data_IF_559138039082
#
_entry.id   IF_559138039082
#
_cell.length_a   1.000
_cell.length_b   1.000
_cell.length_c   1.000
_cell.angle_alpha   90.00
_cell.angle_beta   90.00
_cell.angle_gamma   90.00
#
_symmetry.space_group_name_H-M   'P 1'
#
loop_
_entity.id
_entity.type
_entity.pdbx_description
1 polymer ?
#
# COMPACT_ATOMS: atom_id res chain seq x y z
N UNK A 1 -25.85 7.42 3.16
CA UNK A 1 -24.36 8.15 3.59
C UNK A 1 -24.18 8.02 2.02
N UNK A 2 -24.17 9.50 1.17
CA UNK A 2 -23.78 9.36 -0.10
C UNK A 2 -22.10 9.12 0.05
N UNK A 3 -21.85 8.06 -0.65
CA UNK A 3 -20.35 7.50 -0.48
C UNK A 3 -19.84 8.28 -1.44
N UNK A 4 -18.46 9.31 -1.39
CA UNK A 4 -17.75 10.04 -2.32
C UNK A 4 -16.77 8.79 -2.79
N UNK A 5 -16.90 7.88 -3.74
CA UNK A 5 -16.12 7.57 -4.36
C UNK A 5 -15.29 8.38 -6.14
N UNK A 6 -13.50 8.47 -5.09
CA UNK A 6 -13.08 9.10 -5.67
C UNK A 6 -12.76 8.89 -7.30
N UNK A 7 -13.54 9.84 -8.12
CA UNK A 7 -13.29 9.32 -9.58
C UNK A 7 -11.61 9.89 -10.05
N UNK A 8 -11.34 9.71 -10.82
CA UNK A 8 -10.30 10.37 -12.02
C UNK A 8 -10.32 11.63 -11.70
N UNK A 9 -11.54 12.36 -12.07
CA UNK A 9 -11.79 13.63 -11.79
C UNK A 9 -11.33 14.31 -10.51
N UNK A 10 -11.97 13.36 -9.26
CA UNK A 10 -11.98 13.98 -8.04
C UNK A 10 -10.20 14.32 -7.92
N UNK A 11 -9.23 13.17 -8.67
CA UNK A 11 -7.77 13.70 -8.47
C UNK A 11 -7.18 15.02 -9.01
N UNK A 12 -7.86 15.68 -10.05
CA UNK A 12 -7.34 16.79 -10.83
C UNK A 12 -7.56 17.89 -9.77
N UNK A 13 -8.29 18.26 -8.48
CA UNK A 13 -8.36 19.25 -7.85
C UNK A 13 -6.78 18.84 -6.63
N UNK A 14 -5.87 18.42 -7.06
CA UNK A 14 -4.67 18.13 -5.67
C UNK A 14 -3.28 18.58 -6.86
N UNK A 15 -3.77 19.32 -7.90
CA UNK A 15 -2.69 20.01 -9.27
C UNK A 15 -2.87 21.70 -8.77
N UNK A 16 -3.04 22.46 -7.70
CA UNK A 16 -3.01 23.81 -8.39
C UNK A 16 -1.58 24.10 -7.65
N UNK A 17 -0.77 24.49 -8.95
CA UNK A 17 0.83 25.31 -8.37
C UNK A 17 1.14 25.71 -7.29
N UNK A 18 1.29 25.50 -5.92
CA UNK A 18 1.48 26.89 -5.03
C UNK A 18 2.34 28.24 -5.87
N UNK A 19 1.65 29.27 -6.35
CA UNK A 19 2.03 30.42 -6.41
C UNK A 19 2.53 31.00 -5.14
N UNK A 20 3.88 30.95 -5.13
CA UNK A 20 4.83 31.46 -3.89
C UNK A 20 5.57 32.16 -4.87
N UNK A 21 5.43 33.93 -5.54
CA UNK A 21 6.23 34.50 -6.15
C UNK A 21 7.72 33.92 -5.34
N UNK A 22 8.91 33.72 -6.80
CA UNK A 22 9.91 34.23 -6.48
C UNK A 22 10.40 34.16 -7.59
N UNK A 23 11.61 35.01 -8.34
CA UNK A 23 12.14 35.21 -9.69
C UNK A 23 12.21 34.38 -10.88
N UNK A 24 11.96 35.21 -11.56
CA UNK A 24 11.69 35.24 -13.35
C UNK A 24 13.38 34.90 -13.07
N UNK A 25 12.99 34.02 -14.35
CA UNK A 25 14.02 33.21 -15.05
C UNK A 25 13.64 32.35 -16.78
N UNK A 26 13.97 33.04 -17.46
CA UNK A 26 13.17 33.19 -18.96
C UNK A 26 13.39 31.54 -19.77
N UNK A 27 11.85 31.63 -20.46
CA UNK A 27 11.81 30.86 -21.25
C UNK A 27 13.15 30.55 -22.30
N UNK A 28 13.45 29.30 -22.64
CA UNK A 28 13.51 29.18 -24.26
C UNK A 28 14.08 27.61 -24.42
N UNK A 29 13.90 26.96 -25.16
CA UNK A 29 14.48 26.01 -26.12
C UNK A 29 14.11 24.65 -25.45
N UNK A 30 13.10 23.66 -25.99
CA UNK A 30 13.28 22.78 -26.65
C UNK A 30 12.09 21.85 -27.12
N UNK A 31 11.49 22.21 -27.71
CA UNK A 31 10.33 21.59 -28.80
C UNK A 31 10.68 20.37 -29.19
N UNK A 32 10.47 19.00 -28.70
CA UNK A 32 10.47 18.06 -29.67
C UNK A 32 9.13 17.22 -29.41
N UNK A 33 8.27 16.55 -30.37
CA UNK A 33 7.46 15.83 -30.22
C UNK A 33 7.83 14.04 -29.53
N UNK A 34 6.98 13.96 -28.81
CA UNK A 34 7.13 12.85 -28.13
C UNK A 34 5.70 12.25 -29.06
N UNK A 35 6.45 11.28 -29.81
CA UNK A 35 6.05 10.24 -31.00
C UNK A 35 5.15 9.13 -30.04
N UNK A 36 3.82 9.52 -30.09
CA UNK A 36 2.86 8.51 -29.51
C UNK A 36 3.20 7.04 -30.04
N UNK A 37 4.14 5.84 -29.31
CA UNK A 37 4.56 4.85 -29.42
C UNK A 37 2.89 4.11 -28.64
N UNK A 38 2.29 3.85 -29.63
CA UNK A 38 1.03 2.48 -28.72
C UNK A 38 2.13 1.10 -28.79
N UNK A 39 2.52 1.21 -27.63
CA UNK A 39 3.04 -0.24 -27.30
C UNK A 39 1.90 -0.61 -25.91
N UNK A 40 1.57 -1.86 -26.41
CA UNK A 40 0.40 -2.33 -25.77
C UNK A 40 1.12 -2.83 -24.61
N UNK A 41 1.21 -1.74 -23.12
CA UNK A 41 1.81 -2.47 -22.00
C UNK A 41 0.40 -3.35 -21.51
N UNK A 42 1.31 -4.90 -21.46
CA UNK A 42 1.05 -6.00 -21.18
C UNK A 42 0.40 -5.44 -19.27
N UNK A 43 -0.79 -5.12 -19.12
CA UNK A 43 -0.81 -4.84 -17.61
C UNK A 43 -0.86 -6.48 -16.82
N UNK A 44 0.14 -6.33 -16.16
CA UNK A 44 0.39 -7.69 -14.91
C UNK A 44 -1.30 -8.56 -14.66
N UNK A 45 -1.31 -9.80 -15.01
CA UNK A 45 -2.43 -10.35 -14.69
C UNK A 45 -2.31 -10.81 -13.59
N UNK A 46 -3.44 -9.62 -12.30
CA UNK A 46 -3.83 -10.25 -11.43
C UNK A 46 -4.72 -11.72 -11.34
N UNK A 47 -4.60 -12.31 -10.46
CA UNK A 47 -5.51 -14.10 -10.44
C UNK A 47 -6.56 -13.24 -9.53
N UNK A 48 -6.88 -11.89 -9.86
CA UNK A 48 -8.01 -11.62 -8.93
C UNK A 48 -8.60 -10.18 -9.85
N UNK A 49 -8.37 -10.39 -11.23
CA UNK A 49 -9.24 -9.73 -12.29
C UNK A 49 -10.76 -10.04 -12.33
N UNK A 50 -11.00 -11.04 -12.07
CA UNK A 50 -12.58 -11.43 -12.36
C UNK A 50 -13.59 -11.25 -10.78
N UNK A 51 -12.66 -10.15 -9.95
CA UNK A 51 -13.28 -10.37 -8.70
C UNK A 51 -14.03 -9.07 -8.78
N UNK A 52 -15.39 -9.39 -7.88
CA UNK A 52 -16.49 -8.23 -7.87
C UNK A 52 -16.07 -6.32 -7.54
N UNK A 53 -15.21 -6.48 -6.55
CA UNK A 53 -14.39 -4.82 -5.78
C UNK A 53 -13.23 -5.06 -7.69
N UNK A 54 -13.29 -5.69 -8.46
CA UNK A 54 -12.41 -5.13 -9.48
C UNK A 54 -13.07 -4.09 -10.35
N UNK A 55 -14.19 -3.86 -10.01
CA UNK A 55 -15.26 -2.73 -10.47
C UNK A 55 -14.72 -1.42 -10.12
N UNK A 56 -14.54 -1.31 -8.75
CA UNK A 56 -13.85 -0.18 -8.34
C UNK A 56 -12.65 0.32 -8.47
N UNK A 57 -11.96 1.18 -9.35
CA UNK A 57 -10.06 1.82 -8.62
C UNK A 57 -10.18 1.16 -10.40
N UNK A 58 -10.91 1.02 -11.27
CA UNK A 58 -10.45 0.12 -13.11
C UNK A 58 -9.22 1.09 -13.30
N UNK A 59 -9.39 2.48 -13.44
CA UNK A 59 -8.21 2.93 -14.04
C UNK A 59 -6.79 2.96 -12.70
N UNK A 60 -6.95 3.05 -11.39
CA UNK A 60 -5.66 2.69 -10.91
C UNK A 60 -5.17 1.22 -10.38
N UNK A 61 -6.34 0.41 -11.33
CA UNK A 61 -5.60 -1.27 -11.58
C UNK A 61 -4.58 -1.31 -12.32
N UNK A 62 -4.47 -0.54 -13.62
CA UNK A 62 -3.64 -0.16 -14.32
C UNK A 62 -2.28 0.21 -13.65
N UNK A 63 -1.96 0.54 -12.55
CA UNK A 63 -0.99 1.43 -11.64
C UNK A 63 -0.60 0.70 -10.24
N UNK A 64 -0.86 -0.43 -9.69
CA UNK A 64 -0.59 -1.71 -9.14
C UNK A 64 -0.13 -2.99 -9.22
N UNK A 65 0.36 -3.61 -9.16
CA UNK A 65 0.85 -4.77 -9.00
C UNK A 65 1.65 -5.62 -7.86
N UNK A 66 0.90 -7.32 -8.10
CA UNK A 66 2.18 -7.51 -6.81
C UNK A 66 3.70 -7.50 -6.81
N UNK A 67 4.29 -7.23 -5.75
CA UNK A 67 5.31 -6.24 -5.96
C UNK A 67 6.22 -7.52 -5.89
N UNK A 68 7.55 -7.69 -6.88
CA UNK A 68 8.21 -8.89 -6.94
C UNK A 68 9.32 -8.78 -5.71
N UNK A 69 9.43 -10.19 -4.92
CA UNK A 69 9.90 -10.49 -3.79
C UNK A 69 11.46 -11.03 -3.79
N UNK A 70 11.76 -11.30 -5.08
CA UNK A 70 13.01 -11.28 -5.67
C UNK A 70 14.42 -10.78 -5.21
N UNK A 71 14.39 -9.47 -4.82
CA UNK A 71 15.21 -8.48 -4.50
C UNK A 71 14.88 -8.25 -2.77
N UNK A 72 14.29 -9.64 -2.18
CA UNK A 72 13.65 -9.04 -0.62
C UNK A 72 14.66 -9.68 -0.07
N UNK A 73 15.84 -8.95 1.25
CA UNK A 73 16.68 -9.77 2.11
C UNK A 73 16.49 -9.84 3.65
N UNK A 74 16.12 -10.75 4.12
CA UNK A 74 15.87 -11.04 5.56
C UNK A 74 16.31 -11.46 6.29
N UNK A 75 16.79 -11.34 7.79
CA UNK A 75 17.91 -12.04 8.36
C UNK A 75 17.82 -13.74 8.33
N UNK A 76 18.68 -14.56 7.86
CA UNK A 76 18.47 -15.64 8.16
C UNK A 76 18.48 -16.90 9.04
N UNK A 77 18.30 -17.74 9.43
CA UNK A 77 18.13 -18.12 10.86
C UNK A 77 19.56 -17.89 11.73
N UNK A 78 20.96 -18.28 11.32
CA UNK A 78 21.97 -17.97 11.82
C UNK A 78 22.56 -16.29 11.96
N UNK A 79 21.40 -15.41 11.73
CA UNK A 79 21.84 -14.03 11.43
C UNK A 79 22.29 -13.36 12.88
N UNK A 80 22.39 -13.31 13.98
CA UNK A 80 22.68 -13.31 15.48
C UNK A 80 24.17 -13.34 15.14
N UNK A 81 24.93 -14.84 14.76
CA UNK A 81 26.11 -15.06 14.60
C UNK A 81 26.91 -14.82 13.61
N UNK A 82 25.91 -14.62 12.32
CA UNK A 82 26.97 -14.50 10.92
C UNK A 82 26.41 -13.14 10.23
N UNK A 83 25.38 -12.14 10.65
CA UNK A 83 25.41 -11.07 10.53
C UNK A 83 24.66 -11.45 9.07
N UNK A 84 24.42 -12.51 7.87
CA UNK A 84 24.57 -12.62 7.15
C UNK A 84 22.93 -12.73 6.74
N UNK A 85 22.43 -11.90 5.51
CA UNK A 85 21.14 -12.01 5.22
C UNK A 85 20.49 -12.70 3.92
N UNK A 86 19.47 -13.70 4.22
CA UNK A 86 19.24 -14.26 2.91
C UNK A 86 17.81 -14.11 2.27
N UNK A 87 17.68 -14.25 0.38
CA UNK A 87 16.75 -14.46 0.02
C UNK A 87 15.47 -14.68 0.97
N UNK A 88 14.08 -13.69 1.20
CA UNK A 88 13.07 -13.84 1.36
C UNK A 88 12.27 -15.02 1.14
N UNK A 89 12.64 -15.42 -0.71
CA UNK A 89 11.78 -16.50 -0.70
C UNK A 89 10.35 -16.36 -1.73
N UNK A 90 9.15 -16.95 -2.06
CA UNK A 90 8.01 -16.30 -2.19
C UNK A 90 7.24 -15.44 -1.09
N UNK A 91 6.77 -14.44 -1.68
CA UNK A 91 5.99 -13.86 -1.11
C UNK A 91 4.51 -14.93 -0.32
N UNK A 92 4.20 -14.11 0.71
CA UNK A 92 3.33 -15.62 1.31
C UNK A 92 1.87 -15.27 1.41
N UNK A 93 1.45 -14.01 1.24
CA UNK A 93 0.53 -13.11 1.17
C UNK A 93 0.17 -12.60 -0.30
N UNK A 94 -1.15 -12.68 -1.13
CA UNK A 94 -0.92 -12.21 -2.49
C UNK A 94 -2.03 -10.96 -2.26
N UNK A 95 -1.66 -10.13 -3.52
CA UNK A 95 -2.11 -8.38 -3.48
C UNK A 95 -3.82 -8.66 -3.99
N UNK A 96 -4.54 -8.74 -3.51
CA UNK A 96 -6.43 -8.73 -3.65
C UNK A 96 -6.27 -7.42 -4.45
N UNK A 97 -6.24 -6.21 -3.39
CA UNK A 97 -6.90 -5.09 -4.11
C UNK A 97 -6.01 -3.49 -3.64
N UNK A 98 -5.45 -3.14 -4.95
CA UNK A 98 -5.64 -1.49 -4.09
C UNK A 98 -6.35 -0.19 -4.35
N UNK A 99 -6.77 0.76 -3.53
CA UNK A 99 -7.87 1.41 -3.59
C UNK A 99 -7.54 2.75 -2.33
N UNK A 100 -8.23 3.74 -3.43
CA UNK A 100 -8.30 4.64 -2.88
C UNK A 100 -9.15 5.16 -2.15
N UNK A 101 -9.49 5.58 -1.09
CA UNK A 101 -10.45 6.66 -0.26
C UNK A 101 -10.54 7.63 0.00
N UNK A 102 -11.60 8.70 0.27
CA UNK A 102 -11.50 10.05 0.61
C UNK A 102 -12.47 10.06 1.56
N UNK A 103 -12.65 11.04 2.73
CA UNK A 103 -12.80 10.86 3.87
C UNK A 103 -13.56 12.25 4.78
N UNK A 104 -14.43 12.60 5.00
CA UNK A 104 -14.67 13.95 5.21
C UNK A 104 -13.90 14.49 6.35
N UNK A 105 -13.56 13.81 7.71
CA UNK A 105 -12.52 13.82 8.71
C UNK A 105 -11.57 13.07 8.48
N UNK A 106 -10.91 13.37 9.43
CA UNK A 106 -9.40 12.28 9.01
C UNK A 106 -9.79 11.39 10.51
N UNK A 107 -10.85 11.33 11.29
CA UNK A 107 -11.15 10.34 12.12
C UNK A 107 -11.82 9.59 11.65
N UNK A 108 -12.24 9.85 10.32
CA UNK A 108 -13.71 8.57 9.56
C UNK A 108 -12.45 7.42 8.83
N UNK A 109 -11.27 8.02 8.54
CA UNK A 109 -10.35 7.26 8.53
C UNK A 109 -10.00 6.04 9.00
N UNK A 110 -10.00 5.91 9.95
CA UNK A 110 -9.62 4.80 11.19
C UNK A 110 -10.50 3.88 11.15
N UNK A 111 -9.89 2.47 11.18
CA UNK A 111 -10.77 1.30 11.24
C UNK A 111 -11.71 0.80 10.18
N UNK A 112 -11.18 1.69 8.70
CA UNK A 112 -11.97 1.72 7.25
C UNK A 112 -12.58 0.76 6.85
N UNK A 113 -12.16 -0.84 7.69
CA UNK A 113 -12.77 -1.99 7.39
C UNK A 113 -14.09 -2.20 7.70
N UNK A 114 -14.50 -1.71 8.58
CA UNK A 114 -15.68 -1.40 9.19
C UNK A 114 -16.36 -0.24 7.84
N UNK A 115 -16.25 0.53 7.38
CA UNK A 115 -16.95 1.08 6.16
C UNK A 115 -16.99 0.19 4.89
N UNK A 116 -15.92 -0.56 4.53
CA UNK A 116 -15.38 -1.16 3.79
C UNK A 116 -16.70 -2.66 3.75
N UNK A 117 -16.61 -3.22 4.72
CA UNK A 117 -18.01 -4.38 4.39
C UNK A 117 -19.23 -3.66 4.43
N UNK A 118 -19.47 -2.46 4.33
CA UNK A 118 -20.79 -2.24 3.91
C UNK A 118 -21.17 -1.75 2.45
N UNK A 119 -20.21 -1.57 1.96
CA UNK A 119 -19.79 -1.61 0.68
C UNK A 119 -20.40 -2.61 -0.89
N UNK A 120 -20.82 -1.73 -1.91
CA UNK A 120 -21.41 -2.97 -2.71
C UNK A 120 -20.16 -3.69 -3.32
N UNK A 121 -20.40 -4.56 -3.58
CA UNK A 121 -18.61 -5.89 -4.36
C UNK A 121 -17.69 -5.21 -3.01
N UNK A 122 -17.83 -5.61 -1.77
CA UNK A 122 -16.56 -5.38 -0.59
C UNK A 122 -15.40 -6.37 -0.97
N UNK A 123 -14.56 -6.41 -0.62
CA UNK A 123 -13.31 -7.06 -0.81
C UNK A 123 -13.31 -8.00 0.51
N UNK A 124 -13.96 -7.39 1.49
CA UNK A 124 -13.40 -8.34 2.99
C UNK A 124 -15.04 -9.08 3.07
N UNK A 125 -15.82 -9.31 2.15
CA UNK A 125 -17.27 -9.70 2.08
C UNK A 125 -17.03 -11.35 0.99
N UNK A 126 -16.62 -10.55 0.15
CA UNK A 126 -15.72 -11.66 -0.99
C UNK A 126 -15.01 -12.83 -0.37
N UNK A 127 -13.64 -12.14 0.55
CA UNK A 127 -12.81 -12.75 1.06
C UNK A 127 -13.68 -13.90 1.87
N UNK A 128 -13.93 -13.30 3.06
CA UNK A 128 -15.03 -14.42 4.16
C UNK A 128 -15.91 -15.11 3.32
N UNK A 129 -16.58 -15.41 2.34
CA UNK A 129 -17.31 -16.22 1.51
C UNK A 129 -16.61 -17.22 0.66
N UNK A 130 -15.64 -16.78 0.05
CA UNK A 130 -14.76 -17.85 -0.90
C UNK A 130 -13.28 -18.34 -0.44
N UNK A 131 -12.86 -17.74 1.07
CA UNK A 131 -11.53 -17.64 1.61
C UNK A 131 -11.63 -17.48 2.86
N UNK A 132 -12.86 -18.73 3.86
CA UNK A 132 -13.52 -18.53 5.17
C UNK A 132 -11.80 -18.56 6.17
N UNK A 133 -10.86 -19.82 5.66
CA UNK A 133 -9.69 -19.94 6.54
C UNK A 133 -9.01 -18.81 6.40
N UNK A 134 -9.02 -18.11 5.42
CA UNK A 134 -7.54 -17.12 4.70
C UNK A 134 -8.40 -15.85 6.18
N UNK A 135 -6.87 -14.62 6.14
CA UNK A 135 -7.12 -13.88 7.09
C UNK A 135 -7.28 -12.49 5.58
N UNK A 136 -7.86 -11.54 5.43
CA UNK A 136 -7.39 -9.88 5.10
C UNK A 136 -6.28 -9.48 5.56
N UNK A 137 -5.31 -8.79 5.23
CA UNK A 137 -4.42 -8.16 6.00
C UNK A 137 -4.24 -6.50 5.13
N UNK A 138 -5.09 -5.66 6.30
CA UNK A 138 -5.20 -4.02 5.95
C UNK A 138 -4.08 -3.27 5.63
N UNK A 139 -3.29 -2.57 4.96
CA UNK A 139 -2.57 -1.63 5.04
C UNK A 139 -3.16 -0.52 4.67
N UNK A 140 -3.88 0.71 5.68
CA UNK A 140 -4.40 2.15 5.48
C UNK A 140 -3.23 2.98 5.70
N UNK A 141 -3.07 3.22 4.45
CA UNK A 141 -1.49 4.78 4.36
C UNK A 141 -2.80 5.75 4.49
N UNK A 142 -2.44 6.34 5.68
CA UNK A 142 -3.54 8.13 5.74
C UNK A 142 -2.60 9.24 5.28
N UNK A 143 -3.05 9.91 4.03
CA UNK A 143 -2.12 11.04 3.75
C UNK A 143 -2.18 11.85 4.28
N UNK A 144 -1.40 13.10 4.36
CA UNK A 144 -1.14 14.15 4.95
C UNK A 144 -1.67 15.24 3.89
N UNK A 145 -2.75 15.08 3.58
CA UNK A 145 -3.68 16.14 2.44
C UNK A 145 -4.51 16.84 3.17
N UNK A 146 -5.78 17.93 2.77
CA UNK A 146 -7.06 18.61 3.30
C UNK A 146 -8.14 17.63 2.85
N UNK A 147 -7.61 16.93 2.26
CA UNK A 147 -8.98 15.94 1.86
C UNK A 147 -9.28 14.44 2.58
N UNK A 148 -8.03 13.91 3.24
CA UNK A 148 -8.14 12.88 4.12
C UNK A 148 -8.39 11.68 3.17
N UNK A 149 -7.47 12.03 2.66
CA UNK A 149 -7.41 10.24 1.19
C UNK A 149 -6.45 9.47 1.84
N UNK A 150 -6.73 8.54 2.09
CA UNK A 150 -6.01 6.90 2.39
C UNK A 150 -5.97 6.15 1.47
N UNK A 151 -4.52 5.50 1.06
CA UNK A 151 -3.93 4.67 -0.11
C UNK A 151 -4.69 3.17 0.88
N UNK A 152 -4.84 2.34 -0.01
CA UNK A 152 -5.40 0.92 1.24
C UNK A 152 -5.25 -0.14 0.92
N UNK A 153 -4.00 -1.01 0.90
CA UNK A 153 -3.94 -2.07 0.27
C UNK A 153 -4.19 -3.88 1.23
N UNK A 154 -4.99 -4.18 -0.18
CA UNK A 154 -5.90 -5.60 0.51
C UNK A 154 -4.75 -6.78 0.37
N UNK A 155 -4.17 -7.02 1.47
CA UNK A 155 -3.90 -8.70 1.23
C UNK A 155 -4.43 -9.97 1.73
N UNK A 156 -4.14 -11.28 0.76
CA UNK A 156 -5.01 -12.23 1.57
C UNK A 156 -3.63 -12.84 1.67
N UNK A 157 -3.86 -13.21 3.08
CA UNK A 157 -2.94 -14.12 3.49
C UNK A 157 -3.73 -15.71 4.00
N UNK A 158 -3.13 -16.41 2.70
CA UNK A 158 -3.52 -18.15 3.47
C UNK A 158 -3.81 -18.66 4.61
N UNK A 159 -4.05 -19.65 4.75
CA UNK A 159 -4.06 -20.31 6.01
C UNK A 159 -2.84 -20.56 6.11
N UNK A 160 -2.45 -21.14 7.34
CA UNK A 160 -0.98 -21.89 7.51
C UNK A 160 -1.22 -23.28 7.09
N UNK A 161 0.20 -23.73 6.37
CA UNK A 161 0.33 -24.93 5.43
C UNK A 161 0.16 -26.46 6.64
N UNK A 162 -0.98 -27.21 6.39
CA UNK A 162 -0.81 -28.65 7.16
C UNK A 162 0.52 -29.30 7.64
N UNK A 163 1.57 -29.01 6.67
CA UNK A 163 2.86 -30.20 6.20
C UNK A 163 3.60 -28.95 7.05
N UNK A 164 4.52 -29.62 7.96
CA UNK A 164 5.46 -29.32 8.70
C UNK A 164 6.66 -28.97 8.12
N UNK A 165 6.70 -29.50 6.94
CA UNK A 165 8.40 -29.43 5.97
C UNK A 165 8.15 -27.94 5.82
N UNK A 166 6.99 -27.03 5.59
CA UNK A 166 7.41 -25.66 5.82
C UNK A 166 7.53 -24.65 6.16
N UNK A 167 9.14 -25.01 7.46
CA UNK A 167 9.07 -24.83 8.33
C UNK A 167 9.53 -22.98 8.31
N UNK A 168 10.13 -22.05 7.02
CA UNK A 168 9.70 -21.25 6.92
C UNK A 168 8.51 -20.51 7.23
N UNK A 169 7.32 -20.68 6.11
CA UNK A 169 6.17 -20.86 6.24
C UNK A 169 4.60 -20.74 7.42
N UNK A 170 5.22 -21.97 8.10
CA UNK A 170 4.75 -22.13 9.87
C UNK A 170 5.19 -20.92 10.79
N UNK A 171 6.87 -20.53 10.10
CA UNK A 171 7.20 -20.10 11.12
C UNK A 171 6.24 -17.91 11.20
N UNK A 172 6.19 -17.86 9.92
CA UNK A 172 5.56 -16.81 9.47
C UNK A 172 4.35 -17.03 10.55
N UNK A 173 3.02 -17.82 9.73
CA UNK A 173 2.49 -17.97 10.45
C UNK A 173 1.76 -18.36 12.28
N UNK A 174 2.77 -18.34 12.62
CA UNK A 174 2.99 -18.68 14.45
C UNK A 174 3.64 -17.05 14.68
N UNK A 175 4.22 -15.95 14.01
CA UNK A 175 4.15 -14.70 14.19
C UNK A 175 3.00 -14.03 13.95
N UNK A 176 2.67 -14.27 12.78
CA UNK A 176 1.41 -13.54 12.30
C UNK A 176 -0.05 -13.66 13.34
N UNK A 177 -0.23 -14.82 13.47
CA UNK A 177 -1.31 -15.19 14.19
C UNK A 177 -1.12 -14.19 15.46
N UNK A 178 0.23 -14.36 16.56
CA UNK A 178 0.59 -13.51 17.36
C UNK A 178 0.82 -12.04 17.20
N UNK A 179 0.83 -11.64 16.02
CA UNK A 179 0.91 -10.15 15.61
C UNK A 179 -0.48 -9.67 16.07
N UNK A 180 -1.12 -10.72 15.11
CA UNK A 180 -2.92 -10.11 15.22
C UNK A 180 -3.79 -10.15 16.90
N UNK A 181 -3.40 -11.82 17.27
CA UNK A 181 -4.29 -11.98 18.11
C UNK A 181 -3.89 -11.69 19.72
N UNK A 182 -2.52 -11.69 19.95
CA UNK A 182 -1.81 -11.87 21.16
C UNK A 182 -0.94 -10.82 21.41
N UNK A 183 -0.41 -10.25 20.28
CA UNK A 183 0.64 -9.13 20.80
C UNK A 183 -0.22 -7.75 21.49
N UNK A 184 0.17 -6.83 22.20
CA UNK A 184 0.51 -5.65 22.26
C UNK A 184 0.52 -4.56 21.40
N UNK A 185 0.44 -3.29 21.44
CA UNK A 185 1.03 -2.28 20.59
C UNK A 185 2.42 -2.07 20.47
N UNK A 186 2.81 -2.24 21.32
CA UNK A 186 4.60 -2.13 21.84
C UNK A 186 5.03 -3.33 20.91
N UNK A 187 4.72 -4.42 20.94
CA UNK A 187 5.39 -5.99 20.33
C UNK A 187 5.29 -5.40 18.59
N UNK A 188 3.99 -5.30 18.22
CA UNK A 188 3.19 -4.79 17.21
C UNK A 188 4.11 -3.53 16.25
N UNK A 189 4.44 -2.57 16.68
CA UNK A 189 4.96 -1.46 16.77
C UNK A 189 6.51 -1.73 16.25
N UNK A 190 7.54 -3.02 16.80
CA UNK A 190 8.48 -3.79 16.46
C UNK A 190 8.65 -4.31 15.61
N UNK A 191 7.78 -5.26 15.12
CA UNK A 191 7.31 -6.45 14.08
C UNK A 191 6.81 -5.46 13.08
N UNK A 192 6.07 -4.69 12.66
CA UNK A 192 5.87 -4.53 10.94
C UNK A 192 6.99 -3.45 10.44
N UNK A 193 7.69 -4.37 8.98
CA UNK A 193 8.17 -3.46 8.50
C UNK A 193 8.08 -2.70 6.93
N UNK A 194 8.05 -1.57 6.87
CA UNK A 194 7.29 -1.30 4.95
C UNK A 194 8.50 -1.19 4.30
N UNK A 195 8.62 -1.52 3.10
CA UNK A 195 10.51 -1.44 2.34
C UNK A 195 9.32 -0.97 1.28
N UNK A 196 9.88 0.56 1.19
CA UNK A 196 8.87 1.61 -0.27
C UNK A 196 10.43 0.87 -0.83
N UNK A 197 9.74 1.14 -2.36
CA UNK A 197 10.70 1.15 -3.51
C UNK A 197 9.93 1.56 -4.53
N UNK A 198 10.43 2.78 -4.94
CA UNK A 198 10.44 3.96 -5.65
C UNK A 198 10.86 3.28 -7.18
N UNK A 199 10.44 2.64 -7.75
CA UNK A 199 11.37 2.18 -9.29
C UNK A 199 11.20 3.57 -10.22
N UNK A 200 10.22 4.03 -10.70
CA UNK A 200 9.80 4.86 -11.31
C UNK A 200 9.15 6.04 -10.80
N UNK A 201 9.71 7.41 -11.23
CA UNK A 201 9.14 8.49 -10.21
C UNK A 201 10.43 10.03 -10.76
N UNK A 202 9.60 11.15 -10.36
CA UNK A 202 10.85 12.53 -10.24
C UNK A 202 12.26 11.72 -9.61
N UNK A 203 13.38 12.23 -10.36
CA UNK A 203 14.50 12.14 -9.72
C UNK A 203 14.83 12.37 -7.84
N UNK A 204 13.96 13.51 -7.48
CA UNK A 204 13.99 14.43 -6.91
C UNK A 204 13.29 13.16 -5.48
N UNK A 205 11.89 12.70 -5.94
CA UNK A 205 11.78 11.39 -4.84
C UNK A 205 12.34 10.53 -4.68
N UNK A 206 12.52 9.94 -6.19
CA UNK A 206 13.73 8.87 -5.71
C UNK A 206 14.98 9.16 -4.65
N UNK A 207 15.51 10.12 -5.06
CA UNK A 207 16.52 10.81 -4.03
C UNK A 207 16.22 10.54 -2.13
N UNK A 208 14.97 10.92 -2.22
CA UNK A 208 14.16 11.20 -1.11
C UNK A 208 13.29 10.03 -0.79
N UNK A 209 13.31 8.77 -0.79
CA UNK A 209 12.54 7.53 -0.45
C UNK A 209 13.61 6.86 -0.48
N UNK A 210 14.09 6.25 0.59
CA UNK A 210 15.59 5.21 0.57
C UNK A 210 14.79 4.11 0.71
N UNK A 211 15.50 3.44 -0.30
CA UNK A 211 15.07 1.64 -1.24
C UNK A 211 15.50 1.36 0.52
N UNK A 212 15.00 0.88 1.30
CA UNK A 212 15.31 0.41 3.00
C UNK A 212 14.08 -0.06 3.71
N UNK A 213 13.88 -0.87 4.27
CA UNK A 213 13.00 -1.60 5.26
C UNK A 213 12.91 -0.22 6.28
N UNK A 214 12.13 0.57 7.00
CA UNK A 214 11.20 1.09 7.73
C UNK A 214 10.28 0.37 8.96
N UNK A 215 11.36 0.30 10.25
CA UNK A 215 10.13 -0.18 11.60
C UNK A 215 9.00 1.33 11.81
N UNK A 216 7.92 1.03 10.81
CA UNK A 216 6.98 2.09 11.18
C UNK A 216 6.70 2.40 12.40
N UNK A 217 6.33 1.43 13.31
CA UNK A 217 5.82 1.71 14.36
C UNK A 217 6.48 2.49 15.55
N UNK A 218 8.32 2.96 15.16
CA UNK A 218 9.42 3.80 16.10
C UNK A 218 8.87 5.24 15.48
N UNK A 219 8.26 5.15 13.93
CA UNK A 219 8.10 6.34 12.99
C UNK A 219 6.71 7.21 12.83
N UNK A 220 6.41 6.56 12.87
CA UNK A 220 4.57 7.03 12.68
C UNK A 220 3.31 6.23 13.81
N UNK A 221 2.50 7.02 14.18
CA UNK A 221 1.72 6.91 15.05
C UNK A 221 0.76 5.75 13.80
N UNK A 222 0.33 4.50 14.48
CA UNK A 222 -0.05 3.42 14.48
C UNK A 222 -1.58 3.00 14.91
N UNK A 223 -2.20 2.43 14.08
CA UNK A 223 -3.68 1.91 14.55
C UNK A 223 -3.79 0.70 14.48
N UNK A 224 -4.61 -0.44 15.70
CA UNK A 224 -4.34 -1.52 14.83
C UNK A 224 -5.69 -2.25 15.07
N UNK A 225 -6.47 -2.74 14.15
CA UNK A 225 -7.84 -3.18 14.35
C UNK A 225 -7.86 -4.92 14.21
N UNK A 226 -8.05 -5.89 15.14
CA UNK A 226 -8.49 -7.11 14.60
C UNK A 226 -9.96 -7.23 14.91
N UNK A 227 -10.20 -8.25 14.18
CA UNK A 227 -11.36 -9.11 13.92
C UNK A 227 -10.96 -10.53 13.41
N UNK A 228 -11.42 -11.55 13.21
CA UNK A 228 -11.66 -12.96 12.55
C UNK A 228 -11.17 -13.08 11.24
N UNK A 229 -11.86 -12.12 10.11
CA UNK A 229 -11.57 -12.33 8.75
C UNK A 229 -10.38 -11.11 8.37
N UNK A 230 -10.50 -10.28 9.33
CA UNK A 230 -9.17 -9.31 9.01
C UNK A 230 -8.20 -8.51 10.19
N UNK A 231 -7.25 -7.80 9.77
CA UNK A 231 -6.73 -7.37 10.39
C UNK A 231 -6.14 -6.14 9.58
N UNK A 232 -6.15 -4.97 10.03
CA UNK A 232 -6.27 -3.41 9.93
C UNK A 232 -5.43 -2.85 10.85
N UNK A 233 -3.98 -2.40 10.03
CA UNK A 233 -2.77 -1.22 10.44
C UNK A 233 -3.00 -0.28 9.56
N UNK A 234 -3.57 0.90 10.81
CA UNK A 234 -3.49 2.30 9.73
C UNK A 234 -2.18 2.84 10.10
N UNK A 235 -1.78 3.78 9.16
CA UNK A 235 -0.30 4.49 8.99
C UNK A 235 -0.70 5.91 8.88
N UNK A 236 -0.45 6.35 9.92
CA UNK A 236 -0.64 8.23 9.72
C UNK A 236 0.65 8.53 9.32
N UNK A 237 0.65 8.66 8.37
CA UNK A 237 1.83 9.48 7.76
C UNK A 237 2.40 10.77 8.36
N UNK A 238 1.13 11.74 8.41
CA UNK A 238 1.39 12.86 8.89
C UNK A 238 1.81 13.18 10.42
N UNK A 239 1.77 11.95 11.29
CA UNK A 239 2.65 11.86 12.45
C UNK A 239 3.83 12.43 12.67
N UNK A 240 4.87 12.16 11.47
CA UNK A 240 6.04 12.36 11.32
C UNK A 240 6.87 12.77 9.98
N UNK A 241 7.68 13.88 10.31
CA UNK A 241 8.48 14.25 9.41
C UNK A 241 9.61 13.32 9.31
N UNK A 242 9.93 12.43 9.84
CA UNK A 242 10.66 11.68 9.37
C UNK A 242 10.44 10.39 8.43
N UNK A 243 9.35 10.41 8.11
CA UNK A 243 8.41 9.58 7.44
C UNK A 243 7.40 10.69 6.24
N UNK A 244 7.76 12.08 5.80
CA UNK A 244 7.16 12.54 4.93
C UNK A 244 7.27 12.08 3.51
N UNK A 245 8.65 11.24 3.43
CA UNK A 245 9.14 10.34 2.01
C UNK A 245 8.08 9.42 1.46
N UNK A 246 7.38 8.59 2.80
CA UNK A 246 6.33 7.80 2.44
C UNK A 246 4.90 8.18 1.54
N UNK A 247 5.01 9.93 2.49
CA UNK A 247 3.53 10.66 2.25
C UNK A 247 3.95 10.92 0.48
N UNK A 248 5.20 11.37 0.54
CA UNK A 248 5.65 11.98 -0.50
C UNK A 248 5.73 10.99 -1.99
N UNK A 249 5.99 9.98 -1.70
CA UNK A 249 5.77 8.37 -2.15
C UNK A 249 4.29 8.52 -3.11
N UNK A 250 3.51 8.38 -1.91
CA UNK A 250 2.18 8.50 -2.08
C UNK A 250 1.29 9.49 -2.98
N UNK A 251 2.08 10.59 -2.58
CA UNK A 251 1.24 11.37 -3.44
C UNK A 251 2.04 11.75 -4.80
N UNK A 252 3.26 11.10 -4.79
CA UNK A 252 3.75 10.77 -5.95
C UNK A 252 2.86 9.85 -7.13
N UNK A 253 2.87 8.89 -6.49
CA UNK A 253 1.64 7.79 -7.04
C UNK A 253 0.24 8.32 -7.55
N UNK A 254 -0.34 9.13 -6.60
CA UNK A 254 -1.56 9.95 -6.91
C UNK A 254 -1.01 10.62 -8.03
N UNK A 255 -0.22 11.12 -8.62
CA UNK A 255 0.08 12.18 -9.46
C UNK A 255 0.16 11.63 -10.69
N UNK A 256 0.74 10.20 -10.55
CA UNK A 256 0.90 9.63 -11.83
C UNK A 256 -0.25 8.90 -12.49
N UNK A 257 -1.37 8.50 -11.16
CA UNK A 257 -2.64 8.10 -11.71
C UNK A 257 -3.35 8.91 -12.55
N UNK A 258 -2.86 9.96 -12.77
CA UNK A 258 -3.63 10.91 -13.33
C UNK A 258 -3.25 11.03 -14.96
N UNK A 259 -1.95 11.08 -15.15
CA UNK A 259 -0.86 11.10 -16.64
C UNK A 259 -1.54 9.67 -17.49
N UNK A 260 -1.69 8.87 -16.90
CA UNK A 260 -2.35 7.50 -17.50
C UNK A 260 -3.37 7.29 -17.74
N UNK A 261 -4.52 8.42 -16.97
CA UNK A 261 -6.27 8.32 -17.02
C UNK A 261 -6.46 9.66 -18.39
N UNK A 262 -5.35 10.08 -18.99
CA UNK A 262 -6.07 11.12 -19.87
C UNK A 262 -5.23 10.28 -21.38
#
# INVERSE_FOLDING_TARGET
MEMNSVTIEDLDKYIEPNNKEQGVVSSDVWGTDITTSDSDNVVPSSEFNDAPFAVHSRGIRKMWAEPDSSGVLVRGKTYMDDLVKVPAGKAIGKLLHVDLWRFETAEERHHLAMKEETRPNSVLVYCREKFPDSRVFIVNIELPNTDNLSIVIYWLIPPAPKNPEEEGTAAFHRLFNRFCDEGDDDFRNNRFKLIPNLVEGPWILQTLVPNRPALTGNKLTQRYFCRSNYFELDLDVASSTAAQYIGSMCQSWLATCKCIST
#
